data_IF_681588055711
#
_entry.id   IF_681588055711
#
_cell.length_a   1.000
_cell.length_b   1.000
_cell.length_c   1.000
_cell.angle_alpha   90.00
_cell.angle_beta   90.00
_cell.angle_gamma   90.00
#
_symmetry.space_group_name_H-M   'P 1'
#
loop_
_entity.id
_entity.type
_entity.pdbx_description
1 polymer ?
#
# COMPACT_ATOMS: atom_id res chain seq x y z
N UNK A 1 -13.23 -15.17 -33.88
CA UNK A 1 -12.89 -14.90 -33.72
C UNK A 1 -13.11 -14.38 -32.94
N UNK A 2 -13.20 -14.09 -32.92
CA UNK A 2 -12.93 -14.02 -32.46
C UNK A 2 -12.82 -13.86 -31.50
N UNK A 3 -13.09 -13.65 -31.71
CA UNK A 3 -12.95 -12.94 -30.94
C UNK A 3 -12.81 -13.32 -30.17
N UNK A 4 -11.97 -13.86 -30.76
CA UNK A 4 -12.73 -14.14 -29.96
C UNK A 4 -11.78 -13.65 -29.02
N UNK A 5 -11.39 -13.83 -29.73
CA UNK A 5 -10.59 -13.22 -29.32
C UNK A 5 -10.51 -12.99 -28.46
N UNK A 6 -11.54 -11.69 -27.82
CA UNK A 6 -11.35 -10.99 -26.73
C UNK A 6 -11.92 -11.42 -25.49
N UNK A 7 -12.98 -12.23 -25.63
CA UNK A 7 -13.83 -12.39 -24.72
C UNK A 7 -13.56 -13.60 -23.84
N UNK A 8 -12.58 -14.68 -24.58
CA UNK A 8 -12.04 -15.65 -23.71
C UNK A 8 -11.07 -15.09 -22.67
N UNK A 9 -10.14 -13.76 -22.70
CA UNK A 9 -8.99 -13.60 -21.55
C UNK A 9 -10.14 -12.88 -20.46
N UNK A 10 -11.14 -12.65 -21.05
CA UNK A 10 -12.09 -12.32 -20.02
C UNK A 10 -12.61 -13.09 -19.21
N UNK A 11 -12.86 -14.43 -19.48
CA UNK A 11 -13.44 -15.30 -18.79
C UNK A 11 -12.48 -15.85 -17.85
N UNK A 12 -11.37 -16.03 -18.62
CA UNK A 12 -10.08 -16.45 -17.49
C UNK A 12 -10.19 -15.60 -16.58
N UNK A 13 -9.41 -14.32 -16.63
CA UNK A 13 -9.24 -13.32 -15.66
C UNK A 13 -10.42 -13.13 -14.65
N UNK A 14 -11.33 -13.22 -15.06
CA UNK A 14 -12.75 -13.69 -14.10
C UNK A 14 -12.97 -14.63 -13.39
N UNK A 15 -12.43 -15.75 -13.78
CA UNK A 15 -12.27 -17.28 -12.96
C UNK A 15 -11.10 -17.12 -11.80
N UNK A 16 -10.05 -16.11 -12.30
CA UNK A 16 -8.28 -15.54 -11.26
C UNK A 16 -9.36 -14.35 -10.38
N UNK A 17 -9.86 -13.85 -10.91
CA UNK A 17 -10.28 -12.87 -9.81
C UNK A 17 -10.82 -13.30 -8.64
N UNK A 18 -11.49 -14.18 -9.16
CA UNK A 18 -13.10 -15.00 -7.94
C UNK A 18 -12.26 -15.71 -7.00
N UNK A 19 -11.09 -16.17 -7.52
CA UNK A 19 -10.47 -17.48 -7.07
C UNK A 19 -9.50 -16.11 -5.58
N UNK A 20 -9.03 -15.25 -6.46
CA UNK A 20 -7.97 -13.98 -5.39
C UNK A 20 -8.92 -13.93 -4.67
N UNK A 21 -10.29 -13.15 -4.53
CA UNK A 21 -10.88 -13.18 -3.73
C UNK A 21 -11.41 -13.80 -2.55
N UNK A 22 -11.80 -15.14 -2.85
CA UNK A 22 -12.72 -15.54 -2.17
C UNK A 22 -11.03 -16.24 -0.88
N UNK A 23 -9.87 -16.32 -1.92
CA UNK A 23 -8.77 -16.87 -0.87
C UNK A 23 -8.03 -15.70 -0.14
N UNK A 24 -8.52 -14.49 -0.32
CA UNK A 24 -8.28 -13.46 0.41
C UNK A 24 -6.82 -12.90 -0.17
N UNK A 25 -6.43 -13.10 -1.58
CA UNK A 25 -4.87 -12.90 -2.04
C UNK A 25 -5.44 -11.81 -2.73
N UNK A 26 -6.42 -11.16 -3.06
CA UNK A 26 -6.64 -10.34 -3.91
C UNK A 26 -6.49 -8.78 -2.82
N UNK A 27 -7.01 -9.16 -1.69
CA UNK A 27 -6.68 -7.99 -0.47
C UNK A 27 -5.13 -7.73 -0.57
N UNK A 28 -4.65 -9.18 0.19
CA UNK A 28 -3.23 -8.99 0.29
C UNK A 28 -2.56 -8.08 -1.25
N UNK A 29 -2.41 -8.22 -2.35
CA UNK A 29 -2.07 -7.60 -3.37
C UNK A 29 -2.29 -6.30 -3.31
N UNK A 30 -3.36 -6.22 -2.96
CA UNK A 30 -3.72 -4.48 -3.26
C UNK A 30 -3.03 -3.75 -1.87
N UNK A 31 -2.82 -4.23 -0.78
CA UNK A 31 -2.40 -4.07 0.70
C UNK A 31 -0.96 -3.99 0.43
N UNK A 32 -0.19 -5.02 -0.68
CA UNK A 32 0.97 -5.07 -0.65
C UNK A 32 1.55 -4.04 -1.53
N UNK A 33 0.34 -3.09 -2.83
CA UNK A 33 0.75 -2.20 -3.37
C UNK A 33 1.22 -1.02 -3.21
N UNK A 34 0.65 -0.66 -1.99
CA UNK A 34 0.99 0.58 -1.25
C UNK A 34 2.67 0.76 -1.24
N UNK A 35 3.10 -0.27 -1.20
CA UNK A 35 4.57 -0.15 -1.10
C UNK A 35 5.22 0.60 -2.53
N UNK A 36 5.29 0.18 -3.70
CA UNK A 36 5.88 0.49 -4.93
C UNK A 36 4.88 1.49 -5.18
N UNK A 37 3.75 2.06 -4.78
CA UNK A 37 3.21 3.38 -5.04
C UNK A 37 3.33 4.40 -3.87
N UNK A 38 4.29 4.12 -2.88
CA UNK A 38 4.40 4.88 -2.06
C UNK A 38 4.73 6.64 -2.30
N UNK A 39 5.81 6.89 -3.29
CA UNK A 39 6.13 8.12 -3.62
C UNK A 39 5.18 8.85 -4.43
N UNK A 40 4.22 8.18 -5.23
CA UNK A 40 2.85 8.67 -5.60
C UNK A 40 1.72 8.97 -5.06
N UNK A 41 1.96 8.21 -3.70
CA UNK A 41 0.65 8.19 -3.13
C UNK A 41 0.73 9.59 -1.78
N UNK A 42 2.00 9.59 -1.34
CA UNK A 42 2.26 10.66 -0.49
C UNK A 42 3.31 11.97 -1.20
N UNK A 43 3.89 11.81 -2.35
CA UNK A 43 4.50 12.38 -3.01
C UNK A 43 5.81 13.05 -2.44
N UNK A 44 6.98 13.21 -3.34
CA UNK A 44 8.17 13.25 -2.99
C UNK A 44 9.11 13.62 -2.31
N UNK A 45 8.30 14.64 -1.24
CA UNK A 45 8.74 15.28 0.01
C UNK A 45 9.06 14.09 1.01
N UNK A 46 7.73 13.85 1.42
CA UNK A 46 7.55 12.45 2.50
C UNK A 46 7.76 11.20 1.93
N UNK A 47 8.42 10.95 0.73
CA UNK A 47 9.31 9.87 -0.12
C UNK A 47 10.13 9.77 0.45
N UNK A 48 11.17 10.92 0.38
CA UNK A 48 12.55 11.47 0.42
C UNK A 48 12.84 10.98 1.62
N UNK A 49 12.17 10.78 2.64
CA UNK A 49 12.14 10.69 4.12
C UNK A 49 11.84 9.37 5.02
N UNK A 50 11.16 8.86 4.31
CA UNK A 50 9.98 7.81 4.98
C UNK A 50 10.67 6.18 3.67
N UNK A 51 10.31 4.58 4.36
CA UNK A 51 10.61 4.02 3.71
C UNK A 51 9.15 3.21 3.97
N UNK A 52 8.31 2.59 3.17
CA UNK A 52 7.36 1.39 3.77
C UNK A 52 8.11 0.40 3.54
N UNK A 53 7.80 -0.53 4.52
CA UNK A 53 8.84 -1.65 4.96
C UNK A 53 7.69 -3.26 4.49
N UNK A 54 5.91 -3.12 5.45
CA UNK A 54 5.67 -4.17 5.15
C UNK A 54 3.95 -3.44 5.58
N UNK A 55 3.04 -4.03 5.09
CA UNK A 55 1.48 -4.88 5.76
C UNK A 55 1.43 -5.74 5.99
N UNK A 56 1.06 -5.55 7.64
CA UNK A 56 0.38 -7.08 7.74
C UNK A 56 -1.09 -6.86 7.29
N UNK A 57 -1.63 -8.53 8.15
CA UNK A 57 -3.01 -8.89 7.22
C UNK A 57 -3.41 -7.47 7.89
N UNK A 58 -3.53 -7.57 8.91
CA UNK A 58 -4.82 -6.92 9.62
C UNK A 58 -4.54 -5.06 8.82
N UNK A 59 -4.02 -4.95 8.02
CA UNK A 59 -3.99 -3.48 7.40
C UNK A 59 -3.03 -2.52 8.14
N UNK A 60 -2.02 -3.14 8.98
CA UNK A 60 -0.99 -2.03 9.77
C UNK A 60 0.09 -2.20 8.41
N UNK A 61 -0.07 -0.85 7.78
CA UNK A 61 1.31 -0.20 7.20
C UNK A 61 2.32 0.15 7.99
N UNK A 62 4.00 -0.25 8.04
CA UNK A 62 5.42 0.13 8.82
C UNK A 62 6.02 0.81 7.90
N UNK A 63 6.08 2.13 8.20
CA UNK A 63 6.99 2.60 7.69
C UNK A 63 8.45 3.14 8.67
N UNK A 64 9.30 2.98 8.02
CA UNK A 64 10.51 3.32 8.44
C UNK A 64 10.61 5.27 7.98
N UNK A 65 11.07 5.89 9.45
CA UNK A 65 11.13 7.51 9.10
C UNK A 65 12.93 7.68 9.43
N UNK A 66 13.33 8.24 8.86
CA UNK A 66 14.93 9.21 8.91
C UNK A 66 14.93 9.46 10.07
N UNK A 67 14.34 10.47 10.88
CA UNK A 67 14.61 11.50 11.48
C UNK A 67 13.39 11.98 12.65
N UNK A 68 13.36 11.68 13.91
CA UNK A 68 12.54 12.05 15.03
C UNK A 68 11.94 13.26 14.86
N UNK A 69 12.42 14.35 13.81
CA UNK A 69 11.81 15.32 13.70
C UNK A 69 10.54 15.34 12.68
N UNK A 70 11.07 14.43 11.55
CA UNK A 70 10.05 13.93 10.52
C UNK A 70 9.11 12.69 11.60
N UNK A 71 9.35 12.01 12.22
CA UNK A 71 8.03 11.69 13.00
C UNK A 71 7.44 12.14 13.87
N UNK A 72 7.26 13.54 13.93
CA UNK A 72 6.59 14.08 14.87
C UNK A 72 5.32 14.66 13.86
N UNK A 73 6.42 15.26 12.69
CA UNK A 73 5.20 15.82 11.93
C UNK A 73 4.54 15.09 10.74
N UNK A 74 5.15 13.53 10.08
CA UNK A 74 4.34 12.31 10.33
C UNK A 74 3.36 12.04 10.57
N UNK A 75 3.19 12.24 12.27
CA UNK A 75 2.12 11.28 13.12
C UNK A 75 1.14 12.36 13.21
N UNK A 76 1.44 13.80 13.16
CA UNK A 76 0.32 14.87 12.95
C UNK A 76 -0.23 14.94 11.59
N UNK A 77 0.15 14.18 10.65
CA UNK A 77 -0.88 14.48 8.94
C UNK A 77 -0.77 12.66 8.89
N UNK A 78 -0.47 11.75 9.75
CA UNK A 78 -1.18 10.55 9.73
C UNK A 78 -2.87 10.32 9.22
N UNK A 79 -3.69 11.30 9.05
CA UNK A 79 -4.95 11.24 9.22
C UNK A 79 -4.96 11.68 7.30
N UNK A 80 -4.12 12.34 6.98
CA UNK A 80 -4.11 13.20 5.48
C UNK A 80 -3.48 11.64 5.14
N UNK A 81 -2.75 11.56 5.78
CA UNK A 81 -1.48 10.59 4.56
C UNK A 81 -2.33 9.24 4.44
N UNK A 82 -3.49 8.64 5.57
CA UNK A 82 -4.46 7.49 5.55
C UNK A 82 -5.00 7.48 4.41
N UNK A 83 -5.73 9.19 4.43
CA UNK A 83 -6.72 9.31 3.20
C UNK A 83 -6.12 9.11 1.43
N UNK A 84 -5.18 9.68 2.06
CA UNK A 84 -4.25 9.40 0.47
C UNK A 84 -3.83 8.08 0.24
N UNK A 85 -3.53 7.56 1.17
CA UNK A 85 -3.31 5.65 0.64
C UNK A 85 -4.35 5.15 0.35
N UNK A 86 -5.34 5.29 0.40
CA UNK A 86 -6.79 4.66 0.80
C UNK A 86 -7.68 4.75 -0.53
N UNK A 87 -7.48 6.24 -0.91
CA UNK A 87 -8.06 6.30 -2.11
C UNK A 87 -8.49 5.48 -3.46
N UNK A 88 -9.41 4.76 -3.35
CA UNK A 88 -9.70 4.15 -4.48
C UNK A 88 -9.09 2.48 -4.00
N UNK A 89 -8.80 2.39 -2.86
CA UNK A 89 -7.79 1.23 -2.82
C UNK A 89 -9.11 0.41 -2.53
N UNK A 90 -10.23 0.41 -1.88
CA UNK A 90 -11.28 -0.87 -1.30
C UNK A 90 -10.68 -1.78 -0.57
N UNK A 91 -10.80 -2.81 -1.09
CA UNK A 91 -10.14 -3.82 -0.02
C UNK A 91 -9.11 -4.02 0.77
N UNK A 92 -8.25 -3.38 -0.16
CA UNK A 92 -6.50 -2.79 0.31
C UNK A 92 -6.34 -2.34 1.23
N UNK A 93 -7.59 -1.75 1.90
CA UNK A 93 -7.69 -0.47 2.62
C UNK A 93 -6.58 -0.57 3.77
N UNK A 94 -5.31 0.10 3.82
CA UNK A 94 -4.47 0.92 5.07
C UNK A 94 -5.60 0.80 6.14
N UNK A 95 -5.53 0.44 7.37
CA UNK A 95 -6.74 0.36 8.39
C UNK A 95 -5.13 1.38 9.64
N UNK A 96 -3.68 1.52 9.61
CA UNK A 96 -3.40 1.96 10.40
C UNK A 96 -1.86 2.23 10.00
N UNK A 97 -0.99 2.94 10.43
CA UNK A 97 0.33 3.42 10.17
C UNK A 97 1.13 3.36 11.16
N UNK A 98 2.03 3.38 11.15
CA UNK A 98 2.90 2.71 12.48
C UNK A 98 4.94 3.43 11.51
N UNK A 99 4.85 4.49 12.13
CA UNK A 99 6.10 4.83 12.06
C UNK A 99 6.97 4.38 13.21
N UNK A 100 8.16 4.09 12.34
CA UNK A 100 9.11 3.47 12.82
C UNK A 100 10.37 4.27 12.76
N UNK A 101 11.26 4.92 13.74
CA UNK A 101 12.23 5.64 13.63
C UNK A 101 13.48 4.32 13.06
N UNK A 102 14.06 5.19 11.79
CA UNK A 102 15.37 4.41 11.51
C UNK A 102 16.54 4.48 12.39
N UNK A 103 17.47 2.98 12.57
CA UNK A 103 18.01 2.55 12.84
C UNK A 103 19.06 3.03 12.53
N UNK A 104 19.50 2.80 11.27
CA UNK A 104 20.34 2.63 10.52
C UNK A 104 21.95 2.77 10.65
N UNK A 105 21.76 4.18 11.91
CA UNK A 105 22.62 4.74 11.78
C UNK A 105 23.99 4.54 12.59
N UNK A 106 24.04 3.96 12.10
CA UNK A 106 24.94 3.78 12.94
C UNK A 106 24.87 3.57 12.58
N UNK A 107 25.01 3.36 12.47
CA UNK A 107 25.29 3.32 12.44
C UNK A 107 25.21 2.92 12.43
#
# INVERSE_FOLDING_TARGET
MRERGRSKPTAVGEVLEGYLTRSGLSKRLRQAQVIPEWPLLVGPQIAAVTQPESVSPDGTLFVRVATSGWMTELQLMTPEIMARVNAGRGPGRIRTVRWLLSQGTHG
#
